data_IF_148870158450
#
_entry.id   IF_148870158450
#
_cell.length_a   1.000
_cell.length_b   1.000
_cell.length_c   1.000
_cell.angle_alpha   90.00
_cell.angle_beta   90.00
_cell.angle_gamma   90.00
#
_symmetry.space_group_name_H-M   'P 1'
#
loop_
_entity.id
_entity.type
_entity.pdbx_description
1 polymer ?
#
# COMPACT_ATOMS: atom_id res chain seq x y z
N UNK A 1 7.62 -4.17 -14.97
CA UNK A 1 6.97 -4.86 -13.40
C UNK A 1 7.35 -5.85 -13.72
N UNK A 2 7.08 -6.68 -12.67
CA UNK A 2 7.27 -8.17 -11.90
C UNK A 2 5.79 -8.52 -12.54
N UNK A 3 6.08 -9.22 -13.49
CA UNK A 3 4.66 -10.31 -13.14
C UNK A 3 4.69 -11.11 -11.92
N UNK A 4 3.94 -10.58 -11.45
CA UNK A 4 3.59 -11.86 -10.42
C UNK A 4 2.44 -12.96 -10.78
N UNK A 5 2.94 -14.17 -10.44
CA UNK A 5 2.61 -15.14 -11.01
C UNK A 5 1.61 -16.09 -10.19
N UNK A 6 0.62 -16.34 -10.58
CA UNK A 6 -0.38 -17.60 -9.60
C UNK A 6 -0.12 -18.82 -10.52
N UNK A 7 0.65 -20.35 -9.66
CA UNK A 7 0.75 -21.43 -10.66
C UNK A 7 -0.13 -22.08 -10.27
N UNK A 8 -1.45 -21.27 -9.56
CA UNK A 8 -2.44 -21.95 -9.71
C UNK A 8 -3.76 -20.62 -9.46
N UNK A 9 -5.00 -21.43 -10.04
CA UNK A 9 -5.77 -20.62 -9.77
C UNK A 9 -6.65 -20.67 -8.48
N UNK A 10 -6.53 -18.92 -7.76
CA UNK A 10 -7.21 -18.99 -6.29
C UNK A 10 -8.69 -19.08 -5.94
N UNK A 11 -9.37 -19.38 -7.44
CA UNK A 11 -10.77 -19.88 -7.09
C UNK A 11 -10.98 -21.32 -7.49
N UNK A 12 -10.34 -22.06 -7.99
CA UNK A 12 -11.01 -23.17 -8.48
C UNK A 12 -9.55 -24.95 -8.40
N UNK A 13 -8.01 -23.62 -7.95
CA UNK A 13 -6.98 -24.74 -8.08
C UNK A 13 -6.42 -24.99 -9.51
N UNK A 14 -6.90 -24.52 -10.84
CA UNK A 14 -6.83 -24.79 -11.83
C UNK A 14 -4.42 -24.56 -11.68
N UNK A 15 -4.17 -25.21 -12.86
CA UNK A 15 -3.10 -24.68 -13.42
C UNK A 15 -3.37 -24.15 -14.50
N UNK A 16 -4.26 -24.16 -15.02
CA UNK A 16 -4.37 -23.26 -16.50
C UNK A 16 -4.04 -21.92 -16.39
N UNK A 17 -4.30 -21.10 -15.07
CA UNK A 17 -4.26 -20.18 -14.85
C UNK A 17 -3.32 -18.73 -15.93
N UNK A 18 -3.30 -17.91 -16.30
CA UNK A 18 -2.75 -17.43 -17.76
C UNK A 18 -2.46 -15.87 -17.24
N UNK A 19 -1.79 -15.10 -17.44
CA UNK A 19 -1.31 -13.71 -18.00
C UNK A 19 -1.88 -13.00 -19.04
N UNK A 20 -2.70 -12.02 -18.69
CA UNK A 20 -3.01 -11.36 -19.77
C UNK A 20 -2.48 -10.08 -20.05
N UNK A 21 -2.64 -9.32 -20.86
CA UNK A 21 -2.38 -7.97 -20.96
C UNK A 21 -1.11 -7.40 -20.36
N UNK A 22 0.01 -8.03 -20.99
CA UNK A 22 1.01 -7.97 -20.58
C UNK A 22 1.56 -7.96 -19.07
N UNK A 23 1.04 -8.79 -17.96
CA UNK A 23 1.09 -9.18 -17.14
C UNK A 23 0.11 -8.24 -15.96
N UNK A 24 -0.77 -7.56 -16.38
CA UNK A 24 -1.88 -6.80 -15.95
C UNK A 24 -3.31 -7.44 -15.16
N UNK A 25 -3.24 -9.15 -16.13
CA UNK A 25 -4.40 -9.57 -15.84
C UNK A 25 -4.62 -10.61 -15.82
N UNK A 26 -4.69 -11.45 -14.72
CA UNK A 26 -5.05 -13.06 -14.57
C UNK A 26 -5.90 -13.68 -15.01
N UNK A 27 -6.25 -14.70 -15.79
CA UNK A 27 -7.40 -15.65 -16.52
C UNK A 27 -7.04 -16.59 -16.21
N UNK A 28 -8.04 -16.94 -15.53
CA UNK A 28 -8.36 -19.07 -15.77
C UNK A 28 -9.34 -19.29 -16.50
N UNK A 29 -9.29 -19.83 -17.17
CA UNK A 29 -9.76 -20.47 -18.27
C UNK A 29 -10.86 -21.48 -18.04
N UNK A 30 -10.69 -22.19 -17.25
CA UNK A 30 -11.54 -23.24 -16.39
C UNK A 30 -12.84 -22.82 -15.72
N UNK A 31 -12.65 -21.78 -14.91
CA UNK A 31 -13.47 -21.12 -13.84
C UNK A 31 -14.31 -19.98 -14.23
N UNK A 32 -13.42 -19.07 -15.41
CA UNK A 32 -13.71 -18.15 -15.44
C UNK A 32 -13.51 -16.63 -14.62
N UNK A 33 -12.28 -17.40 -13.27
CA UNK A 33 -11.34 -16.07 -12.70
C UNK A 33 -11.06 -14.81 -13.39
N UNK A 34 -11.39 -13.96 -12.86
CA UNK A 34 -10.82 -13.07 -13.26
C UNK A 34 -10.31 -11.54 -12.34
N UNK A 35 -8.63 -11.21 -12.52
CA UNK A 35 -8.01 -10.45 -11.64
C UNK A 35 -7.52 -9.47 -12.33
N UNK A 36 -6.94 -8.17 -11.83
CA UNK A 36 -6.35 -7.34 -12.20
C UNK A 36 -5.37 -7.21 -11.47
N UNK A 37 -4.04 -7.24 -11.47
CA UNK A 37 -2.87 -6.37 -11.35
C UNK A 37 -2.89 -4.87 -10.78
N UNK A 38 -3.42 -4.53 -9.52
CA UNK A 38 -3.91 -2.93 -9.43
C UNK A 38 -2.81 -2.77 -7.91
N UNK A 39 -2.62 -1.39 -8.29
CA UNK A 39 -1.33 -1.02 -7.60
C UNK A 39 -2.34 -1.00 -5.92
N UNK A 40 -1.48 -1.27 -4.61
CA UNK A 40 -1.70 -1.35 -3.74
C UNK A 40 -1.30 -0.19 -3.60
N UNK A 41 -2.75 1.03 -2.95
CA UNK A 41 -2.05 2.66 -2.51
C UNK A 41 -1.62 2.53 -0.80
N UNK A 42 -0.40 3.83 -0.37
CA UNK A 42 -0.52 3.85 0.59
C UNK A 42 0.30 5.25 1.05
N UNK A 43 -0.24 5.75 2.18
CA UNK A 43 0.47 7.12 2.51
C UNK A 43 1.46 7.05 3.46
N UNK A 44 2.05 7.91 2.97
CA UNK A 44 3.87 8.40 3.82
C UNK A 44 3.26 10.14 4.53
N UNK A 45 3.45 9.73 5.65
CA UNK A 45 2.86 10.78 6.38
C UNK A 45 4.03 12.22 6.67
N UNK A 46 4.16 13.46 6.81
CA UNK A 46 4.82 14.04 6.97
C UNK A 46 4.10 14.74 7.93
N UNK A 47 4.60 14.37 9.01
CA UNK A 47 3.58 15.05 10.23
C UNK A 47 4.79 16.29 11.35
N UNK A 48 4.16 17.25 11.54
CA UNK A 48 4.89 18.52 11.88
C UNK A 48 4.32 18.96 12.93
N UNK A 49 4.95 19.36 14.18
CA UNK A 49 4.74 20.24 15.63
C UNK A 49 4.68 21.42 15.04
N UNK A 50 4.25 22.29 16.17
CA UNK A 50 4.26 23.91 16.48
C UNK A 50 5.11 24.65 15.66
N UNK A 51 6.66 23.79 16.48
CA UNK A 51 7.75 24.19 16.00
C UNK A 51 8.55 24.32 14.42
N UNK A 52 7.66 23.67 14.14
CA UNK A 52 7.92 22.90 12.59
C UNK A 52 9.13 21.57 12.19
N UNK A 53 9.06 21.13 13.41
CA UNK A 53 9.68 19.59 13.73
C UNK A 53 9.20 18.58 12.72
N UNK A 54 9.88 17.54 12.30
CA UNK A 54 9.45 16.72 11.40
C UNK A 54 9.52 15.09 12.16
N UNK A 55 8.55 14.69 12.16
CA UNK A 55 8.56 13.52 12.89
C UNK A 55 9.14 12.27 12.06
N UNK A 56 10.14 11.17 12.46
CA UNK A 56 10.48 10.61 11.95
C UNK A 56 10.43 8.93 12.90
N UNK A 57 10.40 7.74 12.39
CA UNK A 57 10.19 6.61 13.02
C UNK A 57 11.86 5.61 12.81
N UNK A 58 12.17 5.30 13.52
CA UNK A 58 13.02 4.00 13.18
C UNK A 58 12.85 2.85 12.78
N UNK A 59 12.54 2.46 11.72
CA UNK A 59 12.41 0.92 10.86
C UNK A 59 13.14 -0.10 12.56
N UNK A 60 12.32 -1.06 13.10
CA UNK A 60 12.55 -2.01 13.65
C UNK A 60 12.85 -3.17 12.64
N UNK A 61 12.40 -3.56 11.54
CA UNK A 61 12.45 -4.48 10.90
C UNK A 61 13.00 -4.36 9.65
N UNK A 62 13.80 -5.49 8.66
CA UNK A 62 14.14 -5.87 7.45
C UNK A 62 12.68 -5.22 6.90
N UNK A 63 13.08 -5.00 5.49
CA UNK A 63 14.34 -4.21 5.06
C UNK A 63 14.58 -2.53 5.95
N UNK A 64 15.95 -2.47 5.57
CA UNK A 64 16.19 -1.49 5.96
C UNK A 64 16.11 -1.04 7.49
N UNK A 65 16.21 -2.04 8.38
CA UNK A 65 16.51 -2.06 9.62
C UNK A 65 17.37 -0.68 10.15
N UNK A 66 16.82 0.34 11.41
CA UNK A 66 17.44 1.48 12.04
C UNK A 66 17.20 2.00 10.94
N UNK A 67 17.19 2.67 9.85
CA UNK A 67 17.04 3.48 9.06
C UNK A 67 15.71 4.36 9.41
N UNK A 68 15.78 6.00 9.05
CA UNK A 68 14.75 6.68 9.85
C UNK A 68 13.67 6.46 8.43
N UNK A 69 12.56 6.33 9.25
CA UNK A 69 11.40 6.94 7.72
C UNK A 69 10.20 7.39 8.29
N UNK A 70 9.36 7.84 7.13
CA UNK A 70 8.21 8.71 7.59
C UNK A 70 7.29 7.32 8.07
N UNK A 71 6.42 8.11 9.29
CA UNK A 71 5.09 7.08 9.73
C UNK A 71 4.08 6.67 7.92
N UNK A 72 3.67 5.56 7.94
CA UNK A 72 2.74 5.72 6.82
C UNK A 72 1.99 3.93 7.33
N UNK A 73 1.53 3.66 5.77
CA UNK A 73 0.53 2.76 6.24
C UNK A 73 -0.30 2.68 4.47
N UNK A 74 -0.62 1.08 4.49
CA UNK A 74 -1.76 1.09 3.12
C UNK A 74 -2.92 1.34 3.50
N UNK A 75 -3.44 1.78 2.68
CA UNK A 75 -5.19 2.36 2.53
C UNK A 75 -5.90 0.88 2.71
N UNK A 76 -6.88 1.06 3.89
CA UNK A 76 -7.89 0.44 3.18
C UNK A 76 -8.64 0.11 2.25
N UNK A 77 -9.45 -0.55 2.03
CA UNK A 77 -10.36 -0.72 0.46
C UNK A 77 -11.36 0.60 0.65
N UNK A 78 -12.26 0.94 1.09
CA UNK A 78 -13.00 1.86 1.39
C UNK A 78 -12.79 3.23 1.93
N UNK A 79 -11.11 3.13 1.86
CA UNK A 79 -10.44 4.35 2.93
C UNK A 79 -10.36 5.60 1.24
N UNK A 80 -9.88 6.84 1.43
CA UNK A 80 -9.84 8.09 0.81
C UNK A 80 -7.94 7.62 1.72
N UNK A 81 -7.15 8.50 0.96
CA UNK A 81 -5.74 9.04 1.46
C UNK A 81 -6.26 9.68 2.42
N UNK A 82 -6.62 10.49 2.56
CA UNK A 82 -6.94 11.47 3.41
C UNK A 82 -7.36 10.83 4.96
N UNK A 83 -8.10 9.84 4.45
CA UNK A 83 -8.68 9.42 6.02
C UNK A 83 -7.23 8.34 6.53
N UNK A 84 -6.94 7.49 5.45
CA UNK A 84 -5.64 6.86 5.36
C UNK A 84 -4.66 7.40 6.24
N UNK A 85 -4.91 8.69 6.42
CA UNK A 85 -3.63 9.20 6.78
C UNK A 85 -3.86 9.89 8.63
N UNK A 86 -5.01 10.23 8.33
CA UNK A 86 -5.58 10.42 9.56
C UNK A 86 -5.53 8.84 10.81
N UNK A 87 -5.80 7.69 10.04
CA UNK A 87 -6.02 6.77 10.90
C UNK A 87 -4.16 6.12 11.49
N UNK A 88 -3.58 6.47 10.29
CA UNK A 88 -2.40 6.08 10.22
C UNK A 88 -1.71 6.94 11.26
N UNK A 89 -1.87 8.27 11.58
CA UNK A 89 -1.33 9.11 12.24
C UNK A 89 -1.64 8.24 13.79
N UNK A 90 -2.86 8.15 13.91
CA UNK A 90 -3.62 8.52 15.34
C UNK A 90 -2.59 6.46 15.53
N UNK A 91 -2.73 5.92 14.85
CA UNK A 91 -2.20 3.96 15.11
C UNK A 91 -0.75 4.48 15.34
N UNK A 92 0.01 5.51 15.07
CA UNK A 92 1.29 5.75 15.07
C UNK A 92 1.80 6.43 16.56
N UNK A 93 1.31 7.61 16.65
CA UNK A 93 1.45 8.43 17.51
C UNK A 93 0.50 8.81 18.11
N UNK A 94 -0.62 7.80 18.54
CA UNK A 94 -2.22 8.19 19.77
C UNK A 94 -2.23 9.50 19.68
N UNK A 95 -2.01 10.20 18.33
CA UNK A 95 -2.89 12.16 18.38
C UNK A 95 -3.38 11.97 16.47
N UNK A 96 -4.43 12.50 16.47
CA UNK A 96 -5.05 12.98 15.61
C UNK A 96 -4.95 14.28 14.89
N UNK A 97 -4.23 14.27 13.77
CA UNK A 97 -3.49 15.71 13.13
C UNK A 97 -4.82 16.90 12.97
N UNK A 98 -5.01 17.66 12.96
CA UNK A 98 -5.65 18.93 12.71
C UNK A 98 -6.20 19.48 11.24
N UNK A 99 -5.33 18.77 10.59
CA UNK A 99 -5.44 19.06 9.00
C UNK A 99 -4.74 18.43 8.45
N UNK A 100 -4.80 17.61 7.32
CA UNK A 100 -4.38 16.93 6.43
C UNK A 100 -4.14 17.74 4.96
N UNK A 101 -2.88 17.84 4.52
CA UNK A 101 -2.53 18.55 3.13
C UNK A 101 -1.92 17.43 2.58
N UNK A 102 -2.81 16.98 1.25
CA UNK A 102 -1.77 15.95 -0.07
C UNK A 102 -0.57 17.00 -0.86
N UNK A 103 0.42 16.44 -0.76
CA UNK A 103 1.45 16.99 -0.90
C UNK A 103 2.34 16.29 -2.36
N UNK A 104 2.50 15.18 -2.59
CA UNK A 104 2.46 14.43 -4.15
C UNK A 104 2.53 12.85 -4.00
N UNK A 105 2.32 12.06 -4.72
CA UNK A 105 2.59 10.96 -4.94
C UNK A 105 3.87 10.41 -5.89
N UNK A 106 4.14 9.38 -5.68
CA UNK A 106 5.28 9.00 -6.83
C UNK A 106 5.19 7.40 -6.10
N UNK A 107 5.66 6.61 -7.44
CA UNK A 107 5.70 5.44 -7.56
C UNK A 107 6.48 4.81 -6.41
N UNK A 108 6.26 3.23 -6.00
CA UNK A 108 7.45 2.71 -4.65
C UNK A 108 7.99 1.35 -5.29
#
# INVERSE_FOLDING_TARGET
MKDNKFNFCPECGSKNICTKNSGRKWVCPDCGFELYNNTAAAVGLLIQNEKGELLFEKRAKEPRKGFLAFPGGFCEPDESCENAAVRECFEEIGVRPLSVKYICSYPN
#
